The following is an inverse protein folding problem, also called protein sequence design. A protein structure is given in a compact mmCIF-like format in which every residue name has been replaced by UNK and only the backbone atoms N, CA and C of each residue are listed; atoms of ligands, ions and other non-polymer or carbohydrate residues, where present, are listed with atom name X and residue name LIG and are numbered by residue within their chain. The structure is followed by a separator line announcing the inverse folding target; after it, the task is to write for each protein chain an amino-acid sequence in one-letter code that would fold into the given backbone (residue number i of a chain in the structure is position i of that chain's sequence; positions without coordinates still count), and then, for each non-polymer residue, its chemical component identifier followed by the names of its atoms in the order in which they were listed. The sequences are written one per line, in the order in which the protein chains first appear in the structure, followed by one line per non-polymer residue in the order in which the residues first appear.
data_IF_480841701098
#
_entry.id   IF_480841701098
#
_cell.length_a   1.000
_cell.length_b   1.000
_cell.length_c   1.000
_cell.angle_alpha   90.00
_cell.angle_beta   90.00
_cell.angle_gamma   90.00
#
_symmetry.space_group_name_H-M   'P 1'
#
loop_
_entity.id
_entity.type
_entity.pdbx_description
1 polymer ?
#
# COMPACT_ATOMS: atom_id res chain seq x y z
N UNK A 1 -10.36 9.83 -2.79
CA UNK A 1 -10.88 8.23 -2.60
C UNK A 1 -11.51 8.26 -1.37
N UNK A 2 -10.94 8.35 -0.40
CA UNK A 2 -11.68 8.21 0.83
C UNK A 2 -12.81 9.06 1.30
N UNK A 3 -13.08 10.06 1.19
CA UNK A 3 -14.21 11.04 0.96
C UNK A 3 -15.38 10.07 0.05
N UNK A 4 -15.48 9.44 -0.76
CA UNK A 4 -16.21 9.52 -1.88
C UNK A 4 -16.19 7.58 -1.41
N UNK A 5 -15.95 6.78 -0.94
CA UNK A 5 -15.59 5.97 -0.62
C UNK A 5 -16.65 5.75 0.66
N UNK A 6 -16.81 6.19 1.47
CA UNK A 6 -17.40 6.89 3.01
C UNK A 6 -18.85 7.64 2.50
N UNK A 7 -18.88 8.52 1.67
CA UNK A 7 -20.35 8.61 1.23
C UNK A 7 -20.87 9.81 2.07
N UNK A 8 -21.94 9.34 2.85
CA UNK A 8 -22.80 10.14 3.89
C UNK A 8 -22.39 10.19 4.62
N UNK A 9 -20.86 9.44 5.32
CA UNK A 9 -20.43 9.05 6.64
C UNK A 9 -18.94 9.88 6.64
N UNK A 10 -18.92 10.77 5.77
CA UNK A 10 -17.45 12.09 5.83
C UNK A 10 -16.81 11.84 7.25
N UNK A 11 -17.98 12.48 8.24
CA UNK A 11 -17.44 12.66 9.43
C UNK A 11 -16.64 11.29 10.35
N UNK A 12 -16.51 10.50 9.85
CA UNK A 12 -15.84 9.41 9.89
C UNK A 12 -14.00 9.52 9.74
N UNK A 13 -14.07 10.45 8.80
CA UNK A 13 -13.00 10.88 7.85
C UNK A 13 -11.80 11.26 8.95
N UNK A 14 -10.78 10.58 9.19
CA UNK A 14 -9.20 11.11 9.91
C UNK A 14 -7.85 10.84 8.63
N UNK A 15 -7.25 11.39 9.09
CA UNK A 15 -5.91 11.41 8.09
C UNK A 15 -4.68 11.16 9.33
N UNK A 16 -4.04 10.36 8.76
CA UNK A 16 -2.40 10.17 9.19
C UNK A 16 -1.76 9.68 8.61
N UNK A 17 -0.37 10.91 8.96
CA UNK A 17 0.46 10.61 8.01
C UNK A 17 1.50 9.34 7.70
N UNK A 18 1.30 8.13 8.67
CA UNK A 18 2.18 6.92 8.26
C UNK A 18 1.25 6.29 7.18
N UNK A 19 0.31 6.88 6.66
CA UNK A 19 -0.37 6.09 5.64
C UNK A 19 -0.23 6.90 4.33
N UNK A 20 1.09 7.92 4.13
CA UNK A 20 1.22 8.54 2.86
C UNK A 20 2.01 7.73 1.56
N UNK A 21 2.01 8.38 0.73
CA UNK A 21 2.86 7.01 -0.31
C UNK A 21 4.12 7.22 0.24
N UNK A 22 5.13 6.14 -0.16
CA UNK A 22 6.75 6.12 0.14
C UNK A 22 7.47 7.35 -0.93
N UNK A 23 8.30 7.50 0.35
CA UNK A 23 8.90 8.98 -0.65
C UNK A 23 9.79 8.24 -1.44
N UNK A 24 9.84 9.11 -2.82
CA UNK A 24 10.98 8.75 -3.67
C UNK A 24 11.84 9.49 -3.99
N UNK A 25 12.00 10.53 -2.68
CA UNK A 25 13.59 11.36 -2.80
C UNK A 25 13.34 11.97 -4.45
N UNK A 26 14.44 12.36 -4.48
CA UNK A 26 15.22 12.37 -5.87
C UNK A 26 14.34 11.90 -7.00
N UNK A 27 13.35 11.16 -7.03
CA UNK A 27 12.93 10.29 -8.45
C UNK A 27 11.84 11.18 -8.56
N UNK A 28 10.75 12.04 -7.27
CA UNK A 28 9.67 12.32 -7.45
C UNK A 28 9.64 13.46 -8.62
N UNK A 29 8.50 13.24 -9.35
CA UNK A 29 8.24 13.72 -10.71
C UNK A 29 8.73 13.41 -11.86
N UNK A 30 10.13 12.85 -12.08
CA UNK A 30 10.81 12.36 -12.86
C UNK A 30 9.73 10.69 -13.70
N UNK A 31 10.12 10.67 -14.88
CA UNK A 31 9.64 9.43 -15.27
C UNK A 31 10.66 7.98 -14.99
N UNK A 32 10.20 6.90 -15.62
CA UNK A 32 10.96 5.69 -14.93
C UNK A 32 11.65 5.80 -16.04
N UNK A 33 11.86 6.41 -17.29
CA UNK A 33 13.04 6.47 -18.37
C UNK A 33 13.97 8.00 -17.82
N UNK A 34 13.64 8.30 -17.04
CA UNK A 34 14.45 9.49 -16.96
C UNK A 34 15.02 8.56 -15.60
N UNK A 35 14.25 8.19 -14.57
CA UNK A 35 15.52 7.05 -13.19
C UNK A 35 16.12 6.32 -14.03
N UNK A 36 15.47 5.46 -14.93
CA UNK A 36 16.41 4.94 -15.62
C UNK A 36 17.58 5.46 -16.63
N UNK A 37 18.11 6.32 -17.10
CA UNK A 37 18.93 7.16 -17.38
C UNK A 37 19.94 7.60 -16.41
N UNK A 38 18.98 7.51 -15.43
CA UNK A 38 20.04 8.39 -14.03
C UNK A 38 20.79 7.99 -13.04
N UNK A 39 19.68 6.70 -12.44
CA UNK A 39 20.40 5.84 -11.53
C UNK A 39 19.79 4.23 -12.23
N UNK A 40 19.88 3.81 -13.14
CA UNK A 40 19.63 2.12 -13.73
C UNK A 40 19.84 0.99 -13.23
N UNK A 41 20.98 1.18 -11.84
CA UNK A 41 21.64 0.14 -11.16
C UNK A 41 20.20 -0.32 -9.63
N UNK A 42 20.05 1.39 -9.60
CA UNK A 42 19.10 0.88 -8.71
C UNK A 42 17.58 0.81 -8.79
N UNK A 43 17.16 1.61 -9.66
CA UNK A 43 15.81 1.18 -10.81
C UNK A 43 15.51 -0.60 -10.82
N UNK A 44 16.85 -0.90 -11.10
CA UNK A 44 16.71 -2.35 -11.75
C UNK A 44 16.62 -3.34 -10.30
N UNK A 45 17.37 -2.93 -8.81
CA UNK A 45 17.22 -3.24 -7.84
C UNK A 45 15.89 -2.86 -6.89
N UNK A 46 15.18 -1.62 -7.71
CA UNK A 46 13.64 -1.58 -7.17
C UNK A 46 12.79 -2.52 -7.60
N UNK A 47 13.09 -3.04 -9.17
CA UNK A 47 12.02 -4.16 -9.77
C UNK A 47 12.13 -5.25 -9.07
N UNK A 48 13.68 -5.84 -8.80
CA UNK A 48 14.31 -7.50 -8.54
C UNK A 48 14.41 -7.22 -7.43
N UNK A 49 14.72 -6.96 -6.32
CA UNK A 49 15.07 -6.68 -5.06
C UNK A 49 14.88 -5.47 -3.96
N UNK A 50 13.55 -4.97 -4.44
CA UNK A 50 13.11 -3.66 -3.75
C UNK A 50 13.10 -3.63 -2.08
N UNK A 51 13.38 -4.74 -1.40
CA UNK A 51 13.40 -4.60 0.21
C UNK A 51 14.94 -4.26 0.44
N UNK A 52 16.33 -4.38 -0.46
CA UNK A 52 17.44 -3.66 -0.48
C UNK A 52 17.63 -2.50 -0.79
N UNK A 53 16.90 -1.87 -1.30
CA UNK A 53 16.70 -0.42 -1.92
C UNK A 53 16.14 0.42 -0.54
N UNK A 54 16.92 1.74 -0.94
CA UNK A 54 16.49 2.66 0.08
C UNK A 54 16.53 3.96 -1.02
N UNK A 55 15.26 4.42 -1.18
CA UNK A 55 14.98 5.58 -2.28
C UNK A 55 15.91 6.48 -1.95
N UNK A 56 16.85 7.12 -2.93
CA UNK A 56 17.65 8.57 -2.80
C UNK A 56 17.36 9.85 -2.45
N UNK A 57 17.61 9.63 -1.30
CA UNK A 57 16.45 10.78 -0.22
C UNK A 57 15.47 10.80 0.34
N UNK A 58 14.95 9.77 0.27
CA UNK A 58 13.55 8.96 0.30
C UNK A 58 13.72 7.94 1.83
N UNK A 59 12.56 7.20 1.06
CA UNK A 59 12.36 5.99 1.98
C UNK A 59 12.86 4.59 1.68
N UNK A 60 13.09 3.41 2.44
CA UNK A 60 13.23 2.43 2.48
C UNK A 60 11.61 1.23 2.47
N UNK A 61 11.27 -0.15 2.12
CA UNK A 61 10.28 -0.27 2.24
C UNK A 61 9.98 -0.92 4.11
N UNK A 62 11.02 -0.81 4.77
CA UNK A 62 10.81 -0.95 5.88
C UNK A 62 10.19 0.10 6.46
N UNK A 63 11.16 1.27 6.61
CA UNK A 63 10.41 2.77 6.96
C UNK A 63 9.18 2.68 6.36
N UNK A 64 8.73 2.58 5.66
CA UNK A 64 7.02 2.70 4.59
C UNK A 64 5.93 2.01 5.40
N UNK A 65 6.82 0.61 5.70
CA UNK A 65 6.11 -0.41 6.94
C UNK A 65 5.82 0.17 7.85
N UNK A 66 7.43 0.28 9.37
CA UNK A 66 7.10 0.64 10.24
C UNK A 66 5.99 2.12 10.77
N UNK A 67 5.96 2.35 9.63
CA UNK A 67 4.97 4.13 9.77
C UNK A 67 3.37 3.80 9.44
N UNK A 68 3.18 2.79 8.26
CA UNK A 68 2.19 2.24 8.33
C UNK A 68 1.90 1.28 9.44
N UNK A 69 2.19 0.41 9.67
CA UNK A 69 1.80 -0.44 10.58
C UNK A 69 1.48 0.56 11.91
N UNK A 70 1.93 1.13 12.23
CA UNK A 70 1.94 2.22 13.18
C UNK A 70 0.66 2.81 13.47
N UNK A 71 0.44 3.34 12.34
CA UNK A 71 -0.68 3.92 11.79
C UNK A 71 -1.98 3.14 11.83
N UNK A 72 -1.94 1.71 11.23
CA UNK A 72 -3.17 0.71 11.11
C UNK A 72 -2.88 0.51 12.61
N UNK A 73 -2.10 0.63 13.48
CA UNK A 73 -2.70 -0.04 15.13
C UNK A 73 -3.33 1.52 15.64
N UNK A 74 -2.82 2.62 14.98
CA UNK A 74 -3.42 3.53 16.09
C UNK A 74 -4.97 3.77 15.85
N UNK A 75 -5.20 3.27 14.34
CA UNK A 75 -6.47 3.61 13.48
C UNK A 75 -7.46 2.41 14.15
N UNK A 76 -6.91 1.42 14.49
CA UNK A 76 -7.69 0.17 15.34
C UNK A 76 -7.76 0.76 16.35
N UNK A 77 -7.27 1.28 17.47
CA UNK A 77 -6.97 0.83 19.06
C UNK A 77 -8.61 1.60 19.12
N UNK A 78 -9.21 0.99 20.02
CA UNK A 78 -10.69 1.37 21.05
C UNK A 78 -11.51 1.12 19.81
N UNK A 79 -11.71 0.71 19.02
CA UNK A 79 -12.74 -0.16 18.41
C UNK A 79 -13.07 -1.10 18.51
N UNK A 80 -14.77 -1.34 18.60
CA UNK A 80 -15.53 -2.41 19.20
C UNK A 80 -15.45 -3.39 18.16
N UNK A 81 -15.17 -4.72 19.11
CA UNK A 81 -15.41 -6.32 18.00
C UNK A 81 -16.09 -6.42 16.77
N UNK A 82 -17.18 -5.52 16.63
CA UNK A 82 -18.10 -5.51 15.60
C UNK A 82 -17.50 -4.73 14.74
N UNK A 83 -16.98 -3.61 14.77
CA UNK A 83 -16.01 -2.40 14.30
C UNK A 83 -15.52 -2.82 12.56
N UNK A 84 -15.79 -1.76 11.92
CA UNK A 84 -15.15 -1.96 10.44
C UNK A 84 -14.20 -0.95 10.48
N UNK A 85 -12.95 -0.92 9.94
CA UNK A 85 -12.23 0.14 9.76
C UNK A 85 -12.09 0.23 8.01
N UNK A 86 -12.30 1.41 7.34
CA UNK A 86 -11.55 1.54 6.08
C UNK A 86 -10.21 2.26 5.83
N UNK A 87 -9.37 1.56 5.75
CA UNK A 87 -8.15 1.91 5.58
C UNK A 87 -7.98 2.39 3.78
N UNK A 88 -7.49 3.47 3.63
CA UNK A 88 -7.53 3.81 2.44
C UNK A 88 -5.89 4.50 2.34
N UNK A 89 -4.91 3.69 1.35
CA UNK A 89 -3.55 4.53 1.54
C UNK A 89 -3.27 4.40 -0.37
N UNK A 90 -1.97 3.97 -0.62
CA UNK A 90 -1.31 4.04 -1.51
C UNK A 90 -0.39 2.64 -2.16
N UNK A 91 -0.15 2.21 -2.76
CA UNK A 91 0.73 1.39 -3.66
C UNK A 91 1.71 0.97 -2.44
N UNK A 92 2.54 1.40 -2.98
CA UNK A 92 3.49 0.63 -1.93
C UNK A 92 3.20 0.59 -0.40
N UNK A 93 2.76 1.35 0.36
CA UNK A 93 2.04 1.27 1.75
C UNK A 93 0.63 -0.18 1.75
N UNK A 94 -0.30 -0.48 1.08
CA UNK A 94 -0.86 -1.60 1.18
C UNK A 94 0.23 -2.59 0.89
N UNK A 95 0.89 -2.26 -0.29
CA UNK A 95 1.36 -3.83 -0.31
C UNK A 95 2.59 -4.06 1.27
N UNK A 96 3.36 -3.57 1.41
CA UNK A 96 3.92 -3.61 3.12
C UNK A 96 2.79 -4.48 3.87
N UNK A 97 1.72 -3.83 4.15
CA UNK A 97 0.76 -3.95 5.11
C UNK A 97 0.43 -5.51 4.73
N UNK A 98 -0.14 -5.86 3.35
CA UNK A 98 -0.48 -7.11 2.87
C UNK A 98 0.42 -7.91 2.78
N UNK A 99 1.78 -7.85 2.95
CA UNK A 99 2.77 -8.30 2.81
C UNK A 99 3.42 -8.88 4.59
N UNK A 100 3.21 -8.22 5.33
CA UNK A 100 3.17 -8.16 6.86
C UNK A 100 2.10 -9.57 7.24
N UNK A 101 1.23 -9.33 6.66
CA UNK A 101 -0.28 -9.92 7.11
C UNK A 101 -0.36 -11.54 6.43
N UNK A 102 0.34 -11.59 5.09
CA UNK A 102 0.45 -12.93 4.53
C UNK A 102 1.64 -13.49 4.13
N UNK A 103 2.54 -12.86 5.65
CA UNK A 103 3.89 -13.31 5.80
C UNK A 103 4.73 -13.59 4.37
N UNK A 104 4.67 -12.80 3.68
CA UNK A 104 5.37 -12.69 2.38
C UNK A 104 6.37 -11.74 2.97
N UNK A 105 7.92 -12.10 2.92
CA UNK A 105 9.13 -11.35 3.02
C UNK A 105 8.95 -9.81 1.27
N UNK A 106 9.33 -8.77 1.85
CA UNK A 106 9.07 -7.63 1.07
C UNK A 106 10.03 -7.65 -0.27
N UNK A 107 11.05 -8.89 -0.29
CA UNK A 107 11.75 -8.94 -1.42
C UNK A 107 11.04 -9.66 -2.72
N UNK A 108 9.45 -10.06 -2.18
CA UNK A 108 8.55 -10.87 -3.16
C UNK A 108 7.21 -9.37 -3.17
N UNK A 109 7.31 -8.47 -2.45
CA UNK A 109 6.66 -7.61 -3.08
C UNK A 109 5.58 -7.19 -4.22
N UNK A 110 5.87 -7.21 -5.44
CA UNK A 110 5.62 -7.41 -6.47
C UNK A 110 4.89 -8.57 -7.35
N UNK A 111 4.88 -9.23 -6.04
CA UNK A 111 4.24 -11.33 -6.56
C UNK A 111 2.64 -10.96 -6.66
N UNK A 112 1.84 -9.69 -6.15
CA UNK A 112 0.83 -9.93 -6.12
C UNK A 112 0.40 -8.11 -6.99
N UNK A 113 -1.08 -8.34 -7.74
CA UNK A 113 -1.35 -7.33 -8.19
C UNK A 113 -1.68 -6.33 -7.05
N UNK A 114 -1.92 -4.75 -7.06
CA UNK A 114 -2.58 -3.85 -6.47
C UNK A 114 -3.20 -2.88 -7.97
N UNK A 115 -4.41 -2.77 -7.99
CA UNK A 115 -5.18 -1.77 -8.86
C UNK A 115 -5.31 -0.78 -8.16
N UNK A 116 -5.41 0.37 -8.72
CA UNK A 116 -6.03 1.81 -8.52
C UNK A 116 -7.79 1.33 -8.14
N UNK A 117 -8.60 1.59 -6.65
CA UNK A 117 -9.43 1.43 -6.19
C UNK A 117 -10.04 0.02 -5.78
N UNK A 118 -8.50 -0.88 -6.18
CA UNK A 118 -9.19 -2.37 -5.60
C UNK A 118 -9.36 -2.54 -4.27
N UNK A 119 -10.17 -3.36 -3.65
CA UNK A 119 -10.63 -3.63 -2.21
C UNK A 119 -9.84 -5.28 -1.73
N UNK A 120 -9.45 -4.71 -0.58
CA UNK A 120 -8.65 -6.06 0.06
C UNK A 120 -9.29 -6.24 1.36
N UNK A 121 -9.73 -7.37 1.88
CA UNK A 121 -10.84 -7.71 3.00
C UNK A 121 -10.09 -8.42 3.87
N UNK A 122 -9.88 -7.75 5.50
CA UNK A 122 -8.60 -8.37 6.15
C UNK A 122 -9.82 -8.98 7.30
N UNK A 123 -9.92 -9.83 8.42
CA UNK A 123 -10.81 -10.10 9.33
C UNK A 123 -9.87 -10.74 10.33
N UNK A 124 -10.21 -10.57 11.69
CA UNK A 124 -9.16 -10.69 12.77
C UNK A 124 -10.07 -9.88 13.92
N UNK A 125 -9.39 -10.90 15.11
CA UNK A 125 -9.61 -10.17 16.62
C UNK A 125 -8.61 -8.93 16.71
N UNK A 126 -7.90 -8.62 16.32
CA UNK A 126 -7.04 -7.60 16.45
C UNK A 126 -6.18 -7.82 15.23
N UNK A 127 -5.30 -6.34 14.95
CA UNK A 127 -4.60 -6.35 13.71
C UNK A 127 -3.06 -7.05 13.74
N UNK A 128 -2.82 -7.74 15.09
CA UNK A 128 -1.76 -8.71 14.43
C UNK A 128 -1.92 -10.51 14.73
N UNK A 129 -3.49 -10.11 14.30
CA UNK A 129 -3.74 -11.67 14.24
C UNK A 129 -4.77 -11.55 12.64
N UNK A 130 -4.59 -10.60 11.87
CA UNK A 130 -5.55 -10.58 10.75
C UNK A 130 -5.73 -11.79 9.63
N UNK A 131 -6.22 -12.09 8.65
CA UNK A 131 -6.30 -12.97 7.78
C UNK A 131 -7.33 -12.55 6.63
N UNK A 132 -6.26 -12.74 5.33
CA UNK A 132 -6.72 -12.23 4.12
C UNK A 132 -8.33 -13.14 3.62
N UNK A 133 -9.29 -12.46 3.71
CA UNK A 133 -10.55 -12.77 3.15
C UNK A 133 -10.53 -12.47 1.64
N UNK A 134 -10.23 -11.62 1.42
CA UNK A 134 -10.24 -11.09 -0.06
C UNK A 134 -9.21 -10.10 -0.42
N UNK A 135 -8.46 -10.68 -1.94
CA UNK A 135 -7.63 -9.58 -2.05
C UNK A 135 -8.00 -9.25 -3.52
N UNK A 136 -7.71 -7.83 -3.97
CA UNK A 136 -7.94 -7.34 -5.23
C UNK A 136 -9.17 -7.33 -5.53
N UNK A 137 -10.51 -7.22 -4.80
CA UNK A 137 -11.79 -7.28 -5.40
C UNK A 137 -11.69 -5.76 -6.45
N UNK A 138 -11.93 -5.72 -7.74
CA UNK A 138 -12.08 -4.86 -8.68
C UNK A 138 -13.48 -4.88 -9.49
N UNK A 139 -14.08 -5.64 -8.91
CA UNK A 139 -15.21 -6.30 -9.75
C UNK A 139 -16.06 -5.10 -9.95
N UNK A 140 -16.32 -3.96 -9.22
CA UNK A 140 -17.13 -2.83 -9.03
C UNK A 140 -16.68 -1.81 -10.39
N UNK A 141 -15.31 -2.21 -10.91
CA UNK A 141 -15.15 -1.19 -11.81
C UNK A 141 -14.73 -1.97 -13.12
N UNK A 142 -13.46 -3.11 -12.80
CA UNK A 142 -13.27 -4.02 -13.87
C UNK A 142 -14.18 -3.83 -15.36
N UNK A 143 -15.50 -4.04 -15.42
CA UNK A 143 -16.35 -3.82 -16.72
C UNK A 143 -16.05 -2.82 -17.16
N UNK A 144 -15.92 -1.55 -16.73
CA UNK A 144 -15.17 -0.08 -17.05
C UNK A 144 -13.65 0.14 -17.78
N UNK A 145 -12.73 -0.54 -17.27
CA UNK A 145 -11.37 -0.30 -17.07
C UNK A 145 -10.85 -1.37 -17.50
N UNK A 146 -11.33 -3.07 -17.62
CA UNK A 146 -10.72 -3.73 -17.81
C UNK A 146 -9.66 -3.92 -15.82
N UNK A 147 -8.59 -5.41 -16.08
CA UNK A 147 -7.55 -5.27 -16.01
C UNK A 147 -6.29 -4.39 -15.08
N UNK A 148 -6.42 -3.86 -14.45
CA UNK A 148 -5.14 -3.44 -13.69
C UNK A 148 -3.66 -4.35 -14.55
N UNK A 149 -2.77 -3.18 -15.27
CA UNK A 149 -1.42 -3.78 -15.68
C UNK A 149 -0.51 -3.19 -14.70
N UNK A 150 0.23 -4.34 -13.69
CA UNK A 150 1.33 -3.84 -13.27
C UNK A 150 2.11 -3.24 -13.74
N UNK A 151 2.75 -2.15 -13.01
CA UNK A 151 4.16 -1.80 -13.57
C UNK A 151 4.93 -1.43 -12.16
N UNK A 152 5.91 -2.07 -11.86
CA UNK A 152 6.88 -1.08 -10.77
C UNK A 152 7.57 -0.86 -11.45
N UNK A 153 7.36 0.46 -11.16
CA UNK A 153 8.11 1.67 -11.88
C UNK A 153 9.28 1.55 -12.87
#
# INVERSE_FOLDING_TARGET
TAELALGGRAGLLSTDPGLLEIAHGSWEGLLASEIGARDPDRLRAWRETPHEVLMPGGESLQQVFDRAWAALLRAADGLDADATLLLVAHDAVNRVLLCHVLGIPFGRLWSFRQAPTTLNLLEGPDPSRLEVVRLNDCSHHTPLFGEAVHRAL
#
